data_IF_313019324548
#
_entry.id   IF_313019324548
#
_cell.length_a   1.000
_cell.length_b   1.000
_cell.length_c   1.000
_cell.angle_alpha   90.00
_cell.angle_beta   90.00
_cell.angle_gamma   90.00
#
_symmetry.space_group_name_H-M   'P 1'
#
loop_
_entity.id
_entity.type
_entity.pdbx_description
1 polymer ?
#
# COMPACT_ATOMS: atom_id res chain seq x y z
N UNK A 1 -1.88 10.15 -31.07
CA UNK A 1 -0.93 10.25 -30.81
C UNK A 1 -1.01 9.88 -29.01
N UNK A 2 -0.65 9.31 -28.18
CA UNK A 2 -0.74 9.13 -26.54
C UNK A 2 0.39 10.32 -26.46
N UNK A 3 -0.39 10.76 -25.64
CA UNK A 3 0.62 11.76 -24.04
C UNK A 3 1.60 11.32 -24.07
N UNK A 4 2.51 11.78 -24.24
CA UNK A 4 4.07 10.84 -23.52
C UNK A 4 3.53 10.67 -21.91
N UNK A 5 4.22 9.47 -21.64
CA UNK A 5 4.05 9.37 -20.24
C UNK A 5 4.51 10.35 -19.27
N UNK A 6 3.78 11.02 -18.27
CA UNK A 6 3.87 11.78 -16.79
C UNK A 6 5.45 11.12 -16.51
N UNK A 7 5.65 11.96 -15.55
CA UNK A 7 7.17 11.48 -14.59
C UNK A 7 5.99 10.67 -13.16
N UNK A 8 6.91 9.85 -12.74
CA UNK A 8 6.35 9.52 -11.56
C UNK A 8 6.60 10.79 -10.34
N UNK A 9 5.15 10.69 -9.63
CA UNK A 9 5.33 11.37 -8.36
C UNK A 9 5.90 11.02 -7.09
N UNK A 10 5.87 10.03 -7.40
CA UNK A 10 5.65 8.83 -5.94
C UNK A 10 7.11 7.84 -6.28
N UNK A 11 7.78 7.52 -5.14
CA UNK A 11 8.89 6.52 -4.81
C UNK A 11 8.21 5.57 -4.16
N UNK A 12 8.31 4.29 -3.82
CA UNK A 12 8.29 3.33 -3.06
C UNK A 12 9.42 2.51 -2.72
N UNK A 13 10.38 3.02 -2.29
CA UNK A 13 11.28 2.70 -1.32
C UNK A 13 10.86 0.95 -0.88
N UNK A 14 11.05 -0.06 -1.08
CA UNK A 14 10.81 -1.58 -0.34
C UNK A 14 12.34 -1.58 0.56
N UNK A 15 12.83 -0.91 1.44
CA UNK A 15 14.09 -0.63 1.63
C UNK A 15 14.48 -2.58 2.14
N UNK A 16 13.88 -3.63 3.07
CA UNK A 16 13.81 -4.81 3.31
C UNK A 16 12.67 -5.40 3.14
N UNK A 17 12.90 -6.87 2.96
CA UNK A 17 11.51 -7.52 3.83
C UNK A 17 11.73 -8.20 5.19
N UNK A 18 12.57 -8.02 5.62
CA UNK A 18 12.62 -8.36 6.79
C UNK A 18 11.67 -7.29 7.84
N UNK A 19 10.57 -8.37 8.42
CA UNK A 19 9.85 -7.74 9.15
C UNK A 19 9.71 -8.33 10.64
N UNK A 20 9.48 -8.01 11.89
CA UNK A 20 9.03 -8.60 12.83
C UNK A 20 7.78 -9.03 13.07
N UNK A 21 6.52 -8.76 12.06
CA UNK A 21 5.16 -9.19 11.98
C UNK A 21 5.22 -9.65 11.17
N UNK A 22 3.74 -10.64 11.03
CA UNK A 22 3.72 -12.00 10.32
C UNK A 22 2.49 -11.74 10.33
N UNK A 23 1.68 -11.07 9.77
CA UNK A 23 0.22 -9.94 9.67
C UNK A 23 -0.33 -11.44 8.32
N UNK A 24 -1.57 -11.68 8.55
CA UNK A 24 -1.96 -12.27 7.59
C UNK A 24 -2.54 -12.33 6.12
N UNK A 25 -2.55 -10.48 6.15
CA UNK A 25 -3.00 -10.11 5.11
C UNK A 25 -1.49 -9.29 4.05
N UNK A 26 -0.47 -9.52 4.45
CA UNK A 26 0.98 -9.06 4.38
C UNK A 26 1.00 -8.96 2.64
N UNK A 27 1.44 -7.69 2.41
CA UNK A 27 1.11 -7.09 0.89
C UNK A 27 2.66 -7.68 0.32
N UNK A 28 3.91 -8.26 1.13
CA UNK A 28 4.98 -8.49 0.95
C UNK A 28 4.64 -9.44 -0.27
N UNK A 29 6.05 -10.10 -1.27
CA UNK A 29 5.55 -11.62 -1.76
C UNK A 29 5.87 -12.42 -0.80
N UNK A 30 5.40 -13.92 -1.66
CA UNK A 30 5.28 -15.22 -0.65
C UNK A 30 7.13 -15.16 -0.44
N UNK A 31 7.55 -14.97 -1.61
CA UNK A 31 9.30 -15.28 -1.28
C UNK A 31 9.66 -13.91 -1.25
N UNK A 32 10.43 -14.24 0.29
CA UNK A 32 11.46 -12.66 0.41
C UNK A 32 12.62 -12.61 -0.25
N UNK A 33 12.76 -11.37 -0.04
CA UNK A 33 14.67 -11.13 -0.70
C UNK A 33 15.55 -11.17 0.21
N UNK A 34 16.42 -12.01 0.59
CA UNK A 34 17.36 -12.64 1.24
C UNK A 34 18.27 -10.83 1.42
N UNK A 35 18.46 -10.94 2.81
CA UNK A 35 19.34 -9.75 3.25
C UNK A 35 20.43 -9.59 2.58
N UNK A 36 21.56 -10.23 2.32
CA UNK A 36 22.84 -10.79 1.70
C UNK A 36 22.24 -9.91 0.61
N UNK A 37 21.19 -9.37 -0.62
CA UNK A 37 21.12 -9.06 -1.75
C UNK A 37 20.62 -7.83 -1.86
N UNK A 38 20.10 -7.13 -0.90
CA UNK A 38 19.58 -6.24 -0.31
C UNK A 38 20.76 -4.70 -1.08
N UNK A 39 20.18 -3.85 -1.59
CA UNK A 39 20.50 -2.61 -1.88
C UNK A 39 21.05 -2.06 -0.79
N UNK A 40 22.71 -1.97 -1.00
CA UNK A 40 23.40 -0.88 -0.30
C UNK A 40 23.01 0.57 -0.07
N UNK A 41 23.15 1.26 0.88
CA UNK A 41 23.53 2.58 1.08
C UNK A 41 23.26 3.56 -0.17
N UNK A 42 24.38 3.76 -0.60
CA UNK A 42 24.99 4.19 -2.15
C UNK A 42 24.16 4.44 -3.47
N UNK A 43 23.51 3.07 -3.41
CA UNK A 43 22.90 2.79 -4.21
C UNK A 43 21.78 3.04 -4.07
N UNK A 44 20.86 3.05 -2.89
CA UNK A 44 19.49 3.73 -2.35
C UNK A 44 19.62 5.68 -2.48
N UNK A 45 21.08 5.92 -2.15
CA UNK A 45 21.41 7.32 -2.49
C UNK A 45 21.21 8.13 -4.14
N UNK A 46 21.83 6.72 -4.93
CA UNK A 46 21.90 7.51 -6.50
C UNK A 46 20.31 6.72 -6.43
N UNK A 47 19.38 6.30 -6.71
CA UNK A 47 18.20 6.11 -6.89
C UNK A 47 17.30 6.91 -6.24
N UNK A 48 17.43 7.78 -5.04
CA UNK A 48 16.74 9.25 -5.14
C UNK A 48 16.88 10.52 -5.11
N UNK A 49 18.26 9.97 -5.81
CA UNK A 49 18.96 11.83 -6.56
C UNK A 49 18.15 11.24 -8.36
N UNK A 50 18.12 10.16 -9.00
CA UNK A 50 17.76 9.84 -10.12
C UNK A 50 16.08 9.91 -10.01
N UNK A 51 15.61 9.69 -9.20
CA UNK A 51 13.88 10.23 -8.84
C UNK A 51 13.26 11.29 -8.50
N UNK A 52 14.29 12.44 -7.77
CA UNK A 52 13.89 13.76 -7.87
C UNK A 52 14.28 14.59 -9.15
N UNK A 53 14.99 13.65 -9.84
CA UNK A 53 15.92 14.35 -11.40
C UNK A 53 14.67 14.03 -11.93
N UNK A 54 14.05 12.74 -11.93
CA UNK A 54 12.77 12.72 -12.75
C UNK A 54 11.63 13.02 -12.28
N UNK A 55 11.25 14.15 -11.22
CA UNK A 55 10.39 14.40 -10.70
C UNK A 55 9.51 14.46 -9.85
N UNK A 56 10.10 12.64 -8.85
CA UNK A 56 9.29 12.50 -8.27
C UNK A 56 9.33 13.20 -7.10
N UNK A 57 8.50 13.72 -6.23
CA UNK A 57 8.30 14.38 -5.28
C UNK A 57 8.59 14.08 -3.64
N UNK A 58 8.00 12.72 -3.56
CA UNK A 58 7.93 12.28 -2.64
C UNK A 58 8.47 10.61 -2.36
N UNK A 59 9.25 10.16 -1.35
CA UNK A 59 10.03 8.79 -1.38
C UNK A 59 8.99 8.16 0.07
N UNK A 60 8.54 7.24 0.02
CA UNK A 60 7.67 6.41 0.71
C UNK A 60 8.60 5.01 1.14
N UNK A 61 9.60 5.27 2.09
CA UNK A 61 10.19 4.27 2.95
C UNK A 61 9.09 3.32 3.34
N UNK A 62 9.31 1.64 2.83
CA UNK A 62 8.57 0.52 3.48
C UNK A 62 9.64 -0.64 3.58
N UNK A 63 8.84 -1.59 2.97
CA UNK A 63 9.32 -2.95 2.55
C UNK A 63 8.27 -3.96 3.63
N UNK A 64 9.33 -4.91 4.37
CA UNK A 64 9.03 -5.58 5.69
C UNK A 64 8.77 -4.57 6.68
N UNK A 65 9.76 -4.30 7.49
CA UNK A 65 9.63 -2.97 8.54
C UNK A 65 11.39 -2.28 7.87
N UNK A 66 11.32 -1.07 8.09
CA UNK A 66 12.02 -0.64 7.32
C UNK A 66 13.31 0.01 8.59
N UNK A 67 12.31 0.45 9.54
CA UNK A 67 13.47 0.09 10.70
C UNK A 67 14.63 -0.87 11.22
N UNK A 68 14.03 -2.12 10.54
CA UNK A 68 15.11 -3.03 10.66
C UNK A 68 16.48 -3.01 9.80
N UNK A 69 16.86 -1.65 8.97
CA UNK A 69 17.44 -1.44 8.89
C UNK A 69 18.66 -0.70 9.42
N UNK A 70 19.85 -1.22 9.76
CA UNK A 70 20.65 -0.14 10.37
C UNK A 70 21.01 1.51 9.80
N UNK A 71 21.48 1.30 8.60
CA UNK A 71 21.30 2.26 7.87
C UNK A 71 20.10 3.30 7.53
N UNK A 72 19.27 3.10 8.26
CA UNK A 72 17.91 4.22 7.71
C UNK A 72 18.14 5.89 8.41
N UNK A 73 18.41 5.77 9.19
CA UNK A 73 18.99 7.72 9.38
C UNK A 73 19.75 8.05 8.03
N UNK A 74 20.70 7.83 7.26
CA UNK A 74 21.97 7.81 6.51
C UNK A 74 20.74 7.80 4.96
N UNK A 75 19.81 6.90 4.88
CA UNK A 75 18.86 6.65 3.99
C UNK A 75 17.51 7.94 4.16
N UNK A 76 17.58 8.44 4.99
CA UNK A 76 16.63 9.64 5.22
C UNK A 76 17.61 10.58 4.83
N UNK A 77 18.78 11.08 5.31
CA UNK A 77 19.21 12.43 5.03
C UNK A 77 19.96 12.27 3.47
N UNK A 78 19.96 11.07 3.13
CA UNK A 78 19.77 10.90 1.54
C UNK A 78 18.76 11.45 0.98
N UNK A 79 17.72 11.07 0.69
CA UNK A 79 16.88 11.48 0.25
C UNK A 79 16.22 12.63 0.40
N UNK A 80 16.08 13.44 1.76
CA UNK A 80 15.91 14.89 1.96
C UNK A 80 17.37 15.52 1.08
N UNK A 81 18.20 15.14 0.98
CA UNK A 81 19.52 16.02 0.43
C UNK A 81 19.04 15.59 -1.16
N UNK A 82 18.39 14.78 -1.46
CA UNK A 82 17.40 14.85 -3.31
C UNK A 82 16.27 16.02 -3.15
N UNK A 83 15.99 16.27 -2.21
CA UNK A 83 14.90 17.54 -2.16
C UNK A 83 13.35 16.79 -2.53
N UNK A 84 13.70 15.02 -2.03
CA UNK A 84 12.20 14.51 -1.62
C UNK A 84 11.80 14.85 -0.61
N UNK A 85 10.00 14.69 -0.29
CA UNK A 85 9.58 14.50 1.38
C UNK A 85 9.70 12.70 1.41
N UNK A 86 10.06 12.57 2.98
CA UNK A 86 10.27 11.43 3.16
C UNK A 86 9.53 11.15 4.09
N UNK A 87 8.27 9.89 3.74
CA UNK A 87 7.19 9.08 4.04
C UNK A 87 8.08 8.12 4.92
N UNK A 88 7.91 7.50 6.13
CA UNK A 88 8.13 6.37 7.25
C UNK A 88 7.19 5.81 7.05
N UNK A 89 6.88 4.26 6.43
CA UNK A 89 5.09 3.72 6.53
C UNK A 89 6.31 2.46 7.58
N UNK A 90 5.81 2.80 9.05
CA UNK A 90 6.38 1.54 9.95
C UNK A 90 5.24 0.45 10.63
N UNK A 91 5.66 -0.31 11.10
CA UNK A 91 4.68 -1.22 12.28
C UNK A 91 5.24 -0.36 14.02
N UNK A 92 5.80 0.21 14.09
CA UNK A 92 6.22 1.04 15.09
C UNK A 92 6.72 0.53 16.28
N UNK A 93 6.98 -0.96 15.84
CA UNK A 93 7.59 -2.11 16.87
C UNK A 93 9.20 -1.81 17.25
N UNK A 94 9.79 -1.51 16.15
CA UNK A 94 11.85 -1.09 16.87
C UNK A 94 11.69 0.30 17.11
N UNK A 95 10.45 1.64 17.41
CA UNK A 95 10.48 2.46 17.90
C UNK A 95 10.70 1.95 19.00
N UNK A 96 11.36 3.48 19.58
CA UNK A 96 11.48 3.91 20.94
C UNK A 96 12.29 5.60 20.79
N UNK A 97 11.70 6.18 22.29
CA UNK A 97 11.70 7.66 21.82
C UNK A 97 12.94 8.71 21.66
N UNK A 98 14.16 7.95 21.68
CA UNK A 98 15.39 8.16 21.09
C UNK A 98 15.78 7.81 19.68
N UNK A 99 15.28 6.99 18.58
CA UNK A 99 15.05 6.69 17.78
C UNK A 99 14.33 7.64 17.17
N UNK A 100 13.35 7.53 17.64
CA UNK A 100 12.32 8.69 16.79
C UNK A 100 12.79 10.24 16.78
N UNK A 101 13.68 10.59 17.63
CA UNK A 101 13.77 11.59 17.88
C UNK A 101 15.31 11.84 16.71
N UNK A 102 16.34 11.12 16.38
CA UNK A 102 17.04 10.62 15.26
C UNK A 102 16.49 11.20 14.04
N UNK A 103 15.15 9.94 13.80
CA UNK A 103 14.47 9.75 12.20
C UNK A 103 14.15 11.84 11.97
N UNK A 104 13.58 12.10 12.78
CA UNK A 104 12.83 13.75 13.14
C UNK A 104 14.32 14.73 12.34
N UNK A 105 15.52 14.43 13.42
CA UNK A 105 16.52 15.07 13.42
C UNK A 105 17.28 14.81 12.03
N UNK A 106 17.38 13.67 11.20
CA UNK A 106 17.42 13.32 10.16
C UNK A 106 16.73 13.59 8.96
N UNK A 107 15.76 14.24 9.31
CA UNK A 107 14.67 15.09 8.19
C UNK A 107 14.12 14.55 7.75
N UNK A 108 12.58 13.37 8.50
CA UNK A 108 11.86 12.59 8.12
C UNK A 108 10.51 13.81 8.50
N UNK A 109 9.99 13.75 7.19
CA UNK A 109 8.72 14.92 6.92
C UNK A 109 7.32 14.09 7.69
N UNK A 110 7.00 12.57 7.58
CA UNK A 110 5.66 12.15 7.65
C UNK A 110 6.31 10.43 8.55
N UNK A 111 5.45 10.38 9.40
CA UNK A 111 5.68 8.76 9.93
C UNK A 111 4.11 7.95 9.52
N UNK A 112 3.88 7.34 9.01
CA UNK A 112 2.61 6.23 8.67
C UNK A 112 2.64 5.20 10.00
N UNK A 113 2.13 5.16 10.93
CA UNK A 113 2.13 4.03 12.01
C UNK A 113 1.11 3.03 11.91
N UNK A 114 1.39 1.48 11.18
CA UNK A 114 0.19 0.75 10.99
C UNK A 114 -0.22 0.24 12.33
N UNK A 115 -1.69 -0.19 12.14
CA UNK A 115 -2.47 -0.60 13.08
C UNK A 115 -3.49 -2.20 12.60
N UNK A 116 -3.20 -3.29 13.26
CA UNK A 116 -3.84 -4.45 12.93
C UNK A 116 -5.28 -4.36 13.79
N UNK A 117 -5.31 -3.73 14.73
CA UNK A 117 -6.96 -3.84 15.45
C UNK A 117 -6.74 -2.58 16.39
N UNK A 118 -7.78 -2.61 17.20
CA UNK A 118 -7.86 -1.28 18.36
C UNK A 118 -8.02 -2.05 19.63
N UNK A 119 -7.34 -3.41 19.60
CA UNK A 119 -7.45 -3.89 20.82
C UNK A 119 -6.02 -5.10 20.43
N UNK A 120 -5.45 -5.49 21.68
CA UNK A 120 -4.36 -6.63 22.14
C UNK A 120 -4.37 -7.26 21.23
N UNK A 121 -5.61 -8.44 21.41
CA UNK A 121 -6.21 -9.64 21.01
C UNK A 121 -6.26 -9.57 19.45
N UNK A 122 -6.60 -8.83 19.21
CA UNK A 122 -7.24 -8.82 17.60
C UNK A 122 -5.46 -8.25 17.05
N UNK A 123 -5.15 -7.06 17.62
CA UNK A 123 -4.28 -7.14 16.66
C UNK A 123 -2.72 -7.56 16.79
N UNK A 124 -2.81 -8.62 17.91
CA UNK A 124 -1.67 -9.90 17.97
C UNK A 124 -1.89 -11.05 17.40
N UNK A 125 -3.14 -11.55 16.95
CA UNK A 125 -4.08 -12.50 15.93
C UNK A 125 -3.60 -11.99 14.88
N UNK A 126 -4.12 -10.79 13.97
CA UNK A 126 -3.85 -10.62 13.08
C UNK A 126 -1.93 -10.67 12.73
N UNK A 127 -1.17 -10.00 13.91
CA UNK A 127 -0.14 -9.31 13.49
C UNK A 127 1.35 -11.21 13.70
N UNK A 128 1.12 -12.03 14.62
CA UNK A 128 1.17 -13.08 14.75
C UNK A 128 2.59 -12.61 16.14
N UNK A 129 2.09 -11.44 16.60
CA UNK A 129 3.29 -10.88 17.14
C UNK A 129 2.65 -9.72 18.60
N UNK A 130 3.09 -9.59 19.73
CA UNK A 130 3.04 -8.71 20.56
C UNK A 130 3.08 -7.20 20.57
N UNK A 131 2.30 -6.40 19.68
CA UNK A 131 3.30 -5.40 19.35
C UNK A 131 2.29 -4.16 19.72
N UNK A 132 0.73 -4.26 20.42
CA UNK A 132 -0.53 -3.33 20.20
C UNK A 132 0.30 -2.17 21.48
N UNK A 133 0.71 -2.84 22.35
CA UNK A 133 1.36 -2.10 23.51
C UNK A 133 2.36 -0.96 23.30
N UNK A 134 2.91 -1.55 22.28
CA UNK A 134 4.16 -1.03 22.02
C UNK A 134 3.88 0.59 21.31
N UNK A 135 3.00 0.05 20.08
CA UNK A 135 2.33 0.76 19.34
C UNK A 135 1.64 2.35 20.05
N UNK A 136 1.05 1.89 21.00
CA UNK A 136 -0.03 2.98 22.10
C UNK A 136 0.87 3.71 22.41
N UNK A 137 2.37 3.23 23.04
CA UNK A 137 3.68 3.97 23.89
C UNK A 137 4.39 4.64 22.73
N UNK A 138 4.34 4.34 21.12
CA UNK A 138 4.95 5.11 20.20
C UNK A 138 3.80 6.38 19.54
N UNK A 139 3.11 6.01 20.62
CA UNK A 139 1.91 7.10 19.72
C UNK A 139 2.17 8.57 21.22
N UNK A 140 2.82 8.08 22.25
CA UNK A 140 2.81 8.95 23.64
C UNK A 140 4.29 9.85 22.79
N UNK A 141 5.23 8.84 22.62
CA UNK A 141 6.51 10.08 21.60
C UNK A 141 6.17 10.36 20.83
N UNK A 142 5.48 10.24 19.81
CA UNK A 142 4.91 11.15 17.97
C UNK A 142 4.29 12.36 19.13
N UNK A 143 3.55 12.89 20.22
CA UNK A 143 2.99 13.80 21.05
C UNK A 143 4.65 14.62 20.62
N UNK A 144 5.83 14.32 21.46
CA UNK A 144 6.96 14.61 21.69
C UNK A 144 7.67 15.38 20.85
N UNK A 145 7.19 15.29 19.75
CA UNK A 145 8.29 15.59 18.12
C UNK A 145 7.20 16.09 16.98
N UNK A 146 8.05 17.45 15.85
CA UNK A 146 7.20 17.95 15.17
C UNK A 146 7.39 16.91 13.85
N UNK A 147 6.68 15.67 13.77
CA UNK A 147 6.78 15.17 12.33
C UNK A 147 4.97 15.11 12.18
N UNK A 148 4.31 15.36 10.65
CA UNK A 148 3.44 14.83 10.38
C UNK A 148 2.94 13.31 10.85
N UNK A 149 1.80 12.98 11.49
CA UNK A 149 1.57 11.38 11.61
C UNK A 149 0.41 10.87 10.92
N UNK A 150 0.23 9.92 10.21
CA UNK A 150 -0.84 8.83 9.74
C UNK A 150 -1.25 7.66 10.78
N UNK A 151 -2.35 7.49 11.04
CA UNK A 151 -2.67 6.58 11.71
C UNK A 151 -3.41 5.39 10.25
N UNK A 152 -2.48 3.58 9.93
CA UNK A 152 -3.62 3.31 9.18
C UNK A 152 -3.66 1.74 9.65
N UNK A 153 -4.90 1.13 9.67
CA UNK A 153 -5.67 0.69 9.70
C UNK A 153 -5.98 -0.31 8.43
N UNK A 154 -5.51 -1.45 8.00
CA UNK A 154 -5.89 -2.53 7.26
C UNK A 154 -7.23 -3.11 7.51
N UNK A 155 -8.72 -2.70 7.32
CA UNK A 155 -9.71 -3.12 7.48
C UNK A 155 -10.23 -4.69 6.69
N UNK A 156 -10.10 -5.36 7.92
CA UNK A 156 -10.38 -6.83 7.58
C UNK A 156 -12.03 -7.11 8.53
N UNK A 157 -12.83 -8.47 8.30
CA UNK A 157 -13.70 -8.64 8.54
C UNK A 157 -13.15 -9.08 10.02
N UNK A 158 -11.87 -9.35 10.81
CA UNK A 158 -11.92 -9.59 12.03
C UNK A 158 -11.79 -7.98 12.54
N UNK A 159 -11.63 -7.02 12.25
CA UNK A 159 -11.45 -6.02 12.96
C UNK A 159 -12.56 -4.74 12.53
N UNK A 160 -13.36 -4.49 11.63
CA UNK A 160 -14.08 -3.80 10.86
C UNK A 160 -15.43 -3.27 11.89
N UNK A 161 -15.64 -4.66 13.05
CA UNK A 161 -16.11 -4.10 14.01
C UNK A 161 -15.88 -2.65 15.05
N UNK A 162 -14.23 -2.81 14.44
CA UNK A 162 -13.62 -1.61 16.13
C UNK A 162 -13.42 -0.38 15.69
N UNK A 163 -14.44 0.03 14.27
CA UNK A 163 -13.86 1.35 13.84
C UNK A 163 -13.81 2.45 14.68
N UNK A 164 -15.13 2.53 16.21
CA UNK A 164 -15.06 3.63 16.75
C UNK A 164 -13.74 3.31 17.68
N UNK A 165 -13.42 2.40 17.79
CA UNK A 165 -12.35 2.28 19.21
C UNK A 165 -10.81 2.77 18.17
N UNK A 166 -11.03 2.28 16.99
CA UNK A 166 -9.98 3.09 15.82
C UNK A 166 -9.82 4.24 16.09
N UNK A 167 -11.16 5.18 16.08
CA UNK A 167 -10.91 6.13 15.72
C UNK A 167 -10.79 7.43 17.36
N UNK A 168 -10.93 6.15 18.26
CA UNK A 168 -11.01 6.95 19.58
C UNK A 168 -9.23 6.84 19.86
N UNK A 169 -8.64 5.76 19.14
CA UNK A 169 -7.10 5.76 19.15
C UNK A 169 -6.59 7.30 18.79
N UNK A 170 -6.81 7.49 17.13
CA UNK A 170 -6.46 8.38 16.74
C UNK A 170 -6.75 10.08 17.29
N UNK A 171 -7.98 9.77 17.82
CA UNK A 171 -8.06 11.36 18.63
C UNK A 171 -7.87 11.46 20.12
N UNK A 172 -7.11 10.45 20.28
CA UNK A 172 -5.96 10.38 21.47
C UNK A 172 -4.87 10.36 21.21
N UNK A 173 -4.43 10.72 19.88
CA UNK A 173 -3.19 10.88 19.48
C UNK A 173 -2.85 12.07 18.83
N UNK A 174 -1.51 12.71 18.16
CA UNK A 174 -1.28 13.51 17.54
C UNK A 174 -1.48 13.40 15.92
N UNK A 175 -2.19 12.55 15.44
CA UNK A 175 -2.62 11.93 13.86
C UNK A 175 -3.12 13.62 12.96
N UNK A 176 -2.76 13.71 11.98
CA UNK A 176 -3.64 14.78 11.35
C UNK A 176 -4.47 14.08 10.69
N UNK A 177 -3.88 12.49 10.08
CA UNK A 177 -5.15 11.69 9.18
C UNK A 177 -5.33 10.43 9.88
N UNK A 178 -5.94 9.66 9.61
CA UNK A 178 -6.40 7.91 9.82
C UNK A 178 -7.04 7.53 8.75
N UNK A 179 -5.80 6.82 8.15
CA UNK A 179 -6.74 5.85 6.96
C UNK A 179 -6.97 4.41 7.41
N UNK A 180 -8.46 4.28 6.70
CA UNK A 180 -8.80 2.83 6.72
C UNK A 180 -8.62 2.55 5.29
N UNK A 181 -7.46 1.79 5.29
CA UNK A 181 -7.16 0.90 4.11
C UNK A 181 -7.79 -0.39 4.26
N UNK A 182 -7.94 -0.85 2.91
CA UNK A 182 -8.57 -2.42 2.75
C UNK A 182 -7.24 -3.63 2.43
N UNK A 183 -7.42 -4.29 2.65
CA UNK A 183 -6.91 -5.93 2.16
C UNK A 183 -6.73 -5.82 0.63
N UNK A 184 -5.30 -6.05 -0.03
CA UNK A 184 -5.34 -6.26 -1.16
C UNK A 184 -5.21 -7.51 -1.23
N UNK A 185 -5.95 -8.62 -1.89
CA UNK A 185 -6.37 -9.75 -2.24
C UNK A 185 -5.33 -10.17 -3.20
N UNK A 186 -3.88 -10.16 -3.11
CA UNK A 186 -2.86 -10.84 -3.45
C UNK A 186 -1.75 -11.76 -2.83
N UNK A 187 -0.84 -12.34 -2.76
CA UNK A 187 -0.35 -12.95 -1.79
C UNK A 187 -0.62 -13.75 -0.55
N UNK A 188 -0.53 -13.02 0.56
CA UNK A 188 -0.96 -14.16 1.71
C UNK A 188 -2.43 -13.13 1.87
N UNK A 189 -2.96 -12.27 1.61
CA UNK A 189 -4.25 -11.71 1.38
C UNK A 189 -5.06 -12.40 1.05
N UNK A 190 -4.77 -12.78 -0.43
CA UNK A 190 -5.69 -13.77 -1.13
C UNK A 190 -5.93 -14.64 -0.55
N UNK A 191 -4.49 -15.45 -0.34
CA UNK A 191 -4.52 -16.88 0.58
C UNK A 191 -5.57 -16.94 1.24
N UNK A 192 -5.68 -15.79 2.41
CA UNK A 192 -6.67 -15.80 3.48
C UNK A 192 -7.69 -14.97 3.28
N UNK A 193 -8.05 -14.75 1.50
CA UNK A 193 -9.33 -14.15 1.37
C UNK A 193 -10.09 -14.43 2.25
N UNK A 194 -11.14 -15.77 2.30
CA UNK A 194 -12.32 -15.87 2.76
C UNK A 194 -12.26 -15.32 4.20
N UNK A 195 -11.26 -15.61 5.20
CA UNK A 195 -11.38 -15.05 6.37
C UNK A 195 -10.82 -13.73 6.75
N UNK A 196 -10.82 -13.13 5.45
CA UNK A 196 -10.52 -11.67 6.15
C UNK A 196 -11.15 -10.48 4.76
N UNK A 197 -12.32 -11.32 4.34
CA UNK A 197 -13.41 -10.15 3.58
C UNK A 197 -14.55 -9.99 4.21
N UNK A 198 -14.73 -8.46 4.62
CA UNK A 198 -15.97 -8.30 5.37
C UNK A 198 -17.27 -8.67 4.74
N UNK A 199 -18.10 -9.11 5.61
CA UNK A 199 -19.67 -9.31 4.79
C UNK A 199 -19.92 -7.57 4.66
N UNK A 200 -21.34 -8.34 3.91
CA UNK A 200 -21.82 -6.51 3.15
C UNK A 200 -22.45 -5.56 4.47
N UNK A 201 -23.32 -6.74 5.69
CA UNK A 201 -23.84 -5.77 6.71
C UNK A 201 -22.54 -5.44 7.36
N UNK A 202 -21.23 -5.69 7.60
CA UNK A 202 -20.04 -5.25 7.83
C UNK A 202 -19.42 -4.20 7.58
N UNK A 203 -19.67 -3.97 6.15
CA UNK A 203 -19.40 -3.07 5.54
C UNK A 203 -20.24 -2.16 5.75
N UNK A 204 -21.04 -1.73 5.42
CA UNK A 204 -22.66 -0.90 5.38
C UNK A 204 -22.54 -0.28 6.86
N UNK A 205 -22.28 -1.07 8.30
CA UNK A 205 -22.44 -0.25 9.26
C UNK A 205 -21.10 0.32 9.60
N UNK A 206 -19.59 -0.08 9.06
CA UNK A 206 -18.88 0.66 9.13
C UNK A 206 -18.75 1.85 8.46
N UNK A 207 -19.23 1.98 6.96
CA UNK A 207 -19.32 3.39 5.93
C UNK A 207 -20.45 4.37 7.05
N UNK A 208 -21.34 3.66 8.01
CA UNK A 208 -22.26 4.65 8.72
C UNK A 208 -21.32 5.25 9.58
N UNK A 209 -20.46 4.56 10.45
CA UNK A 209 -19.50 5.18 11.70
C UNK A 209 -18.54 6.23 10.67
N UNK A 210 -17.67 5.51 9.82
CA UNK A 210 -16.77 6.44 8.95
C UNK A 210 -17.57 7.62 8.62
N UNK A 211 -18.79 7.75 7.91
CA UNK A 211 -19.11 9.11 7.94
C UNK A 211 -19.41 9.69 8.75
N UNK A 212 -20.20 9.39 9.77
CA UNK A 212 -20.55 9.88 11.03
C UNK A 212 -18.97 11.05 11.75
N UNK A 213 -18.34 9.77 11.70
CA UNK A 213 -16.69 10.44 12.06
C UNK A 213 -16.32 11.56 10.99
N UNK A 214 -16.21 11.48 10.31
CA UNK A 214 -15.85 12.36 9.08
C UNK A 214 -16.19 14.23 9.38
N UNK A 215 -17.90 13.52 9.86
CA UNK A 215 -18.67 15.26 9.75
C UNK A 215 -17.88 15.52 11.76
N UNK A 216 -17.87 14.96 12.37
CA UNK A 216 -17.72 14.94 13.57
C UNK A 216 -16.17 15.64 14.05
N UNK A 217 -15.63 15.10 13.38
CA UNK A 217 -13.63 15.67 12.88
C UNK A 217 -13.47 16.15 12.23
N UNK A 218 -13.99 16.82 10.92
CA UNK A 218 -13.93 17.65 10.05
C UNK A 218 -12.94 18.91 10.78
N UNK A 219 -11.72 18.90 9.94
CA UNK A 219 -10.68 20.02 10.57
C UNK A 219 -9.87 19.65 11.48
N UNK A 220 -10.00 19.07 11.81
CA UNK A 220 -9.19 18.14 13.12
C UNK A 220 -8.41 17.35 12.66
N UNK A 221 -8.96 15.80 12.18
CA UNK A 221 -8.49 14.42 11.41
C UNK A 221 -8.93 14.65 10.19
N UNK A 222 -8.22 14.38 9.53
CA UNK A 222 -8.78 13.74 8.00
C UNK A 222 -8.81 12.27 8.01
N UNK A 223 -9.93 12.16 7.37
CA UNK A 223 -10.30 10.53 7.35
C UNK A 223 -10.45 10.07 6.13
N UNK A 224 -9.44 9.22 5.67
CA UNK A 224 -8.86 8.44 4.31
C UNK A 224 -9.93 7.07 4.49
N UNK A 225 -11.43 6.30 3.63
CA UNK A 225 -11.45 5.52 3.62
C UNK A 225 -12.03 5.13 2.26
N UNK A 226 -11.59 3.78 1.89
CA UNK A 226 -11.98 2.96 0.83
C UNK A 226 -12.45 1.81 0.54
N UNK A 227 -13.74 1.91 -0.02
CA UNK A 227 -14.81 0.63 -0.13
C UNK A 227 -13.81 -0.43 -0.55
N UNK A 228 -13.80 -1.75 0.21
CA UNK A 228 -13.34 -2.87 -0.26
C UNK A 228 -13.82 -3.22 -1.92
N UNK A 229 -12.42 -3.53 -2.88
CA UNK A 229 -12.55 -4.01 -4.32
C UNK A 229 -13.88 -4.50 -5.10
N UNK A 230 -13.56 -5.65 -4.24
CA UNK A 230 -14.90 -7.03 -4.32
C UNK A 230 -16.70 -6.08 -4.31
N UNK A 231 -16.77 -4.74 -3.63
CA UNK A 231 -18.02 -4.68 -3.46
C UNK A 231 -18.45 -3.35 -4.35
N UNK A 232 -17.01 -2.59 -4.88
CA UNK A 232 -17.11 -1.87 -5.91
C UNK A 232 -18.01 -2.09 -7.25
N UNK A 233 -18.88 -1.42 -7.36
CA UNK A 233 -19.21 -1.19 -9.11
C UNK A 233 -18.06 -1.19 -10.06
N UNK A 234 -17.00 -0.33 -10.12
CA UNK A 234 -16.26 -0.45 -11.05
C UNK A 234 -14.88 -0.46 -10.26
N UNK A 235 -13.70 -0.79 -10.64
CA UNK A 235 -12.80 -1.32 -10.27
C UNK A 235 -11.65 0.51 -9.76
N UNK A 236 -10.91 0.49 -9.11
CA UNK A 236 -10.06 1.64 -8.61
C UNK A 236 -8.88 1.87 -9.87
N UNK A 237 -8.35 2.75 -10.11
CA UNK A 237 -7.34 2.61 -11.36
C UNK A 237 -6.11 1.91 -10.80
N UNK A 238 -5.44 1.35 -11.52
CA UNK A 238 -4.28 0.66 -10.43
C UNK A 238 -3.00 1.58 -10.14
N UNK A 239 -2.83 2.13 -9.38
CA UNK A 239 -1.93 3.50 -8.52
C UNK A 239 -2.33 4.29 -10.11
N UNK A 240 -3.08 4.81 -9.79
CA UNK A 240 -3.30 5.91 -10.76
C UNK A 240 -3.41 5.82 -12.05
N UNK A 241 -3.14 3.87 -13.04
CA UNK A 241 -2.80 4.17 -14.36
C UNK A 241 -1.68 3.08 -13.72
N UNK A 242 -1.53 1.92 -14.66
CA UNK A 242 -0.14 1.41 -14.70
C UNK A 242 1.10 2.03 -15.18
N UNK A 243 2.20 2.09 -14.64
CA UNK A 243 3.11 2.72 -14.87
C UNK A 243 2.99 4.50 -14.71
N UNK A 244 2.19 4.87 -14.31
CA UNK A 244 1.72 6.29 -14.09
C UNK A 244 2.20 7.33 -13.50
N UNK A 245 2.19 7.21 -12.01
CA UNK A 245 2.35 7.77 -11.06
C UNK A 245 3.23 7.45 -10.06
N UNK A 246 3.72 6.08 -10.00
CA UNK A 246 4.45 5.74 -9.15
C UNK A 246 5.11 4.70 -9.62
N UNK A 247 6.74 4.74 -9.12
CA UNK A 247 7.71 3.44 -8.97
C UNK A 247 7.74 3.30 -7.70
N UNK A 248 7.75 1.49 -8.35
CA UNK A 248 8.45 0.92 -6.54
C UNK A 248 9.97 0.33 -6.96
N UNK A 249 10.81 0.30 -6.27
CA UNK A 249 12.25 -0.11 -6.01
C UNK A 249 12.03 -0.96 -5.12
N UNK A 250 12.27 -2.48 -5.33
CA UNK A 250 12.21 -3.61 -4.07
C UNK A 250 13.65 -3.81 -3.37
N UNK A 251 13.81 -4.48 -2.88
CA UNK A 251 14.71 -4.24 -1.89
C UNK A 251 16.51 -5.10 -2.71
N UNK A 252 16.15 -5.35 -3.58
CA UNK A 252 17.22 -6.16 -4.29
C UNK A 252 17.47 -5.58 -5.66
N UNK A 253 16.73 -4.27 -5.73
CA UNK A 253 17.01 -3.05 -6.85
C UNK A 253 15.88 -3.51 -7.96
N UNK A 254 14.93 -4.15 -7.70
CA UNK A 254 13.82 -4.26 -9.16
C UNK A 254 13.03 -3.43 -9.89
N UNK A 255 12.86 -2.50 -10.53
CA UNK A 255 11.86 -1.49 -10.65
C UNK A 255 10.27 -1.91 -10.85
N UNK A 256 9.69 -1.93 -10.03
CA UNK A 256 8.53 -2.66 -10.58
C UNK A 256 6.98 -1.09 -10.51
N UNK A 257 6.12 -1.15 -11.44
CA UNK A 257 4.85 -0.33 -11.70
C UNK A 257 3.98 -0.40 -10.48
N UNK A 258 4.07 -1.48 -9.55
CA UNK A 258 3.12 -1.92 -8.51
C UNK A 258 3.36 -3.05 -7.55
N UNK A 259 3.64 -2.76 -6.37
CA UNK A 259 3.98 -3.61 -5.65
C UNK A 259 3.58 -5.49 -5.95
N UNK A 260 2.71 -5.43 -6.57
CA UNK A 260 2.17 -7.27 -7.02
C UNK A 260 2.25 -7.67 -8.60
N UNK A 261 3.07 -6.62 -9.71
CA UNK A 261 2.69 -6.67 -10.35
C UNK A 261 4.16 -8.31 -10.81
N UNK A 262 5.03 -8.47 -9.83
CA UNK A 262 5.84 -9.59 -9.92
C UNK A 262 4.87 -11.07 -10.48
N UNK A 263 3.39 -10.81 -9.87
CA UNK A 263 2.82 -12.45 -9.79
C UNK A 263 2.83 -12.30 -11.72
N UNK A 264 2.56 -11.31 -12.20
CA UNK A 264 2.39 -11.46 -13.79
C UNK A 264 3.42 -12.57 -14.77
N UNK A 265 2.83 -13.13 -15.14
CA UNK A 265 4.01 -14.18 -16.24
C UNK A 265 4.45 -13.39 -17.32
N UNK A 266 6.05 -13.26 -17.78
CA UNK A 266 6.54 -12.98 -18.50
C UNK A 266 7.01 -11.88 -18.86
N UNK A 267 6.10 -10.73 -17.25
CA UNK A 267 7.31 -9.21 -17.44
C UNK A 267 8.60 -9.74 -16.87
N UNK A 268 9.28 -8.99 -17.04
CA UNK A 268 10.90 -8.71 -17.38
C UNK A 268 11.20 -7.37 -16.48
N UNK A 269 11.68 -6.97 -15.24
CA UNK A 269 11.77 -6.52 -14.47
C UNK A 269 13.42 -5.60 -14.19
N UNK A 270 13.36 -4.63 -14.73
CA UNK A 270 14.73 -3.78 -15.40
C UNK A 270 15.51 -3.18 -13.28
N UNK A 271 17.09 -3.83 -13.41
CA UNK A 271 17.22 -3.22 -11.91
C UNK A 271 18.14 -1.99 -11.91
N UNK A 272 17.62 -1.35 -10.56
CA UNK A 272 18.64 0.30 -11.19
C UNK A 272 19.98 -0.02 -10.77
N UNK A 273 20.27 -1.20 -10.49
CA UNK A 273 21.95 -1.54 -10.47
C UNK A 273 22.35 -1.65 -12.15
N UNK A 274 22.01 -1.92 -12.79
CA UNK A 274 22.33 -2.17 -14.36
C UNK A 274 21.58 -0.80 -15.39
N UNK A 275 20.38 0.12 -14.79
CA UNK A 275 20.03 0.74 -15.68
C UNK A 275 19.61 2.37 -15.09
N UNK A 276 19.64 3.64 -15.49
CA UNK A 276 19.11 4.29 -14.88
C UNK A 276 17.36 4.79 -14.63
N UNK A 277 16.98 5.17 -13.77
CA UNK A 277 15.64 5.14 -13.86
C UNK A 277 14.86 5.70 -14.49
N UNK A 278 15.36 6.96 -15.36
CA UNK A 278 14.64 7.48 -16.58
C UNK A 278 14.30 6.05 -17.71
N UNK A 279 15.32 5.53 -17.78
CA UNK A 279 15.22 4.44 -19.00
C UNK A 279 14.56 3.91 -18.37
N UNK A 280 14.44 3.50 -17.79
CA UNK A 280 13.80 2.11 -16.71
C UNK A 280 11.97 2.44 -16.85
N UNK A 281 11.74 3.69 -16.47
CA UNK A 281 10.28 4.25 -16.47
C UNK A 281 9.91 4.43 -17.69
N UNK A 282 11.01 5.20 -18.88
CA UNK A 282 10.34 5.08 -19.94
C UNK A 282 10.13 4.02 -21.01
N UNK A 283 11.00 3.11 -20.99
CA UNK A 283 11.43 2.19 -22.41
C UNK A 283 11.04 1.10 -21.70
N UNK A 284 11.31 0.75 -19.95
CA UNK A 284 11.14 -1.15 -19.95
C UNK A 284 9.87 -1.50 -19.91
N UNK A 285 9.84 -2.95 -20.43
CA UNK A 285 8.68 -3.55 -20.96
C UNK A 285 7.86 -3.74 -19.89
N UNK A 286 8.33 -4.03 -18.73
CA UNK A 286 7.46 -4.15 -17.56
C UNK A 286 6.03 -3.06 -17.02
N UNK A 287 6.73 -1.37 -17.57
CA UNK A 287 6.12 -0.16 -17.13
C UNK A 287 5.37 0.30 -18.78
N UNK A 288 5.82 -0.43 -19.92
CA UNK A 288 5.23 0.09 -20.98
C UNK A 288 3.47 -1.13 -21.19
N UNK A 289 3.88 -2.19 -20.88
CA UNK A 289 2.93 -3.63 -20.76
C UNK A 289 1.13 -2.90 -20.64
N UNK A 290 1.42 -2.35 -20.14
CA UNK A 290 -0.44 -1.96 -19.56
C UNK A 290 -0.15 -0.41 -19.24
N UNK A 291 0.48 0.11 -20.26
CA UNK A 291 0.41 1.91 -20.10
C UNK A 291 -0.40 2.18 -21.05
N UNK A 292 -1.15 3.48 -21.28
CA UNK A 292 -2.10 4.09 -21.93
C UNK A 292 -3.81 2.85 -22.58
N UNK A 293 -3.95 2.94 -23.55
CA UNK A 293 -5.28 2.21 -23.82
C UNK A 293 -4.91 0.98 -24.95
N UNK A 294 -3.72 1.20 -25.64
CA UNK A 294 -3.88 0.43 -26.84
C UNK A 294 -4.09 -1.33 -26.44
N UNK A 295 -3.70 -1.57 -25.36
CA UNK A 295 -3.48 -2.82 -24.92
C UNK A 295 -5.12 -3.58 -24.59
N UNK A 296 -5.97 -3.07 -24.38
CA UNK A 296 -7.75 -2.87 -23.66
C UNK A 296 -8.13 -4.21 -24.46
N UNK A 297 -8.86 -4.45 -23.94
CA UNK A 297 -9.58 -5.30 -24.74
C UNK A 297 -11.16 -5.02 -24.42
N UNK A 298 -12.03 -5.88 -25.11
CA UNK A 298 -13.01 -5.50 -25.17
C UNK A 298 -13.64 -6.20 -23.62
N UNK A 299 -14.40 -5.18 -22.73
CA UNK A 299 -15.36 -4.06 -23.60
C UNK A 299 -14.81 -2.47 -23.10
N UNK A 300 -13.28 -2.69 -22.01
CA UNK A 300 -12.76 -1.70 -21.80
C UNK A 300 -12.25 -0.89 -23.04
N UNK A 301 -11.96 -1.22 -23.82
CA UNK A 301 -11.14 -0.45 -25.16
C UNK A 301 -12.43 0.63 -25.69
N UNK A 302 -13.56 0.29 -25.51
CA UNK A 302 -15.09 1.09 -25.77
C UNK A 302 -15.88 1.91 -24.81
N UNK A 303 -14.68 1.35 -23.54
CA UNK A 303 -15.57 1.90 -22.26
C UNK A 303 -15.57 3.42 -22.28
N UNK A 304 -16.90 4.23 -21.55
CA UNK A 304 -15.99 6.01 -21.60
C UNK A 304 -15.69 5.72 -20.22
N UNK A 305 -15.12 4.98 -19.33
CA UNK A 305 -14.73 4.82 -17.92
C UNK A 305 -12.95 4.64 -18.15
N UNK A 306 -13.13 3.97 -19.61
CA UNK A 306 -10.99 3.45 -19.39
C UNK A 306 -10.28 4.56 -19.48
N UNK A 307 -10.63 5.75 -19.65
CA UNK A 307 -9.56 6.74 -18.97
C UNK A 307 -9.49 7.25 -17.48
N UNK A 308 -10.50 6.58 -16.81
CA UNK A 308 -11.10 6.76 -15.47
C UNK A 308 -10.14 6.09 -14.53
N UNK A 309 -10.54 4.62 -14.90
CA UNK A 309 -9.94 3.37 -14.37
C UNK A 309 -9.00 2.33 -14.57
N UNK A 310 -8.60 3.07 -15.99
CA UNK A 310 -7.69 2.48 -16.64
C UNK A 310 -7.60 0.45 -16.75
N UNK A 311 -8.98 0.13 -16.54
CA UNK A 311 -9.47 -1.19 -17.15
C UNK A 311 -9.39 -1.90 -15.71
N UNK A 312 -8.96 -1.22 -14.51
CA UNK A 312 -9.01 -1.85 -13.08
C UNK A 312 -7.04 -2.50 -12.69
N UNK A 313 -6.86 -3.10 -11.49
CA UNK A 313 -5.74 -3.86 -11.46
C UNK A 313 -5.99 -5.13 -12.52
N UNK A 314 -4.74 -5.15 -13.22
CA UNK A 314 -3.76 -6.03 -13.85
C UNK A 314 -3.54 -7.67 -12.71
N UNK A 315 -3.18 -7.83 -12.11
CA UNK A 315 -2.55 -8.15 -11.20
C UNK A 315 -4.18 -9.00 -10.39
N UNK A 316 -5.20 -8.34 -10.39
CA UNK A 316 -6.55 -8.88 -9.78
C UNK A 316 -7.22 -9.94 -11.24
N UNK A 317 -7.24 -8.81 -12.03
CA UNK A 317 -7.34 -9.43 -13.68
C UNK A 317 -7.07 -10.92 -13.58
N UNK A 318 -5.66 -10.76 -13.31
CA UNK A 318 -4.71 -12.32 -13.77
C UNK A 318 -5.33 -13.19 -12.44
N UNK A 319 -5.33 -13.17 -11.14
CA UNK A 319 -5.45 -14.07 -10.55
C UNK A 319 -7.12 -14.06 -10.55
N UNK A 320 -7.82 -13.66 -11.19
CA UNK A 320 -9.61 -14.00 -10.72
C UNK A 320 -9.55 -14.44 -12.48
N UNK A 321 -9.52 -14.27 -13.21
CA UNK A 321 -9.66 -14.03 -14.47
C UNK A 321 -8.47 -15.17 -15.34
N UNK A 322 -7.14 -15.23 -14.95
CA UNK A 322 -6.28 -15.69 -15.48
C UNK A 322 -5.59 -15.31 -16.53
N UNK A 323 -5.93 -14.28 -16.94
CA UNK A 323 -5.17 -12.84 -17.83
C UNK A 323 -5.23 -11.81 -17.40
N UNK A 324 -4.08 -11.22 -17.10
CA UNK A 324 -3.77 -9.63 -16.83
C UNK A 324 -4.37 -8.80 -17.84
N UNK A 325 -4.48 -9.07 -18.96
CA UNK A 325 -5.08 -8.22 -19.77
C UNK A 325 -6.63 -8.12 -19.96
N UNK A 326 -7.40 -8.50 -19.16
CA UNK A 326 -9.08 -9.10 -19.30
C UNK A 326 -8.78 -7.73 -17.80
N UNK A 327 -10.82 -7.39 -18.76
CA UNK A 327 -11.53 -6.47 -17.52
C UNK A 327 -11.29 -7.31 -15.95
N UNK A 328 -10.64 -6.14 -15.36
CA UNK A 328 -11.16 -6.57 -13.74
C UNK A 328 -12.32 -6.87 -13.58
N UNK A 329 -12.21 -8.21 -13.10
CA UNK A 329 -13.80 -8.88 -12.50
C UNK A 329 -14.37 -8.21 -11.44
N UNK A 330 -13.64 -7.05 -10.86
CA UNK A 330 -14.42 -5.83 -10.20
C UNK A 330 -15.53 -5.54 -10.67
N UNK A 331 -15.15 -4.83 -12.10
CA UNK A 331 -16.52 -4.24 -13.05
C UNK A 331 -17.58 -4.85 -12.99
N UNK A 332 -18.50 -4.53 -13.13
CA UNK A 332 -20.05 -5.20 -13.35
C UNK A 332 -20.01 -5.24 -14.81
N UNK A 333 -19.27 -4.65 -15.81
CA UNK A 333 -19.10 -5.02 -17.26
C UNK A 333 -18.15 -5.94 -17.67
N UNK A 334 -17.95 -6.33 -16.33
CA UNK A 334 -16.76 -7.49 -16.64
C UNK A 334 -17.27 -8.92 -17.13
N UNK A 335 -17.33 -9.58 -17.95
CA UNK A 335 -17.36 -10.76 -18.42
C UNK A 335 -17.11 -11.55 -17.12
N UNK A 336 -16.26 -11.62 -15.69
CA UNK A 336 -15.24 -12.33 -15.34
C UNK A 336 -16.42 -11.78 -13.70
N UNK A 337 -17.04 -11.11 -14.16
CA UNK A 337 -17.80 -10.08 -12.24
C UNK A 337 -18.58 -11.43 -11.88
N UNK A 338 -19.38 -12.53 -12.78
CA UNK A 338 -20.04 -13.35 -11.71
C UNK A 338 -18.53 -14.22 -10.80
N UNK A 339 -17.10 -14.51 -11.41
CA UNK A 339 -16.69 -14.99 -9.90
C UNK A 339 -16.73 -14.36 -9.10
N UNK A 340 -16.23 -13.07 -9.00
CA UNK A 340 -16.59 -12.46 -7.47
C UNK A 340 -18.18 -12.46 -6.79
N UNK A 341 -19.15 -12.22 -7.68
CA UNK A 341 -20.56 -12.36 -7.27
C UNK A 341 -20.49 -13.85 -6.46
N UNK A 342 -19.67 -14.84 -6.82
CA UNK A 342 -19.72 -16.16 -5.95
C UNK A 342 -19.00 -16.20 -4.51
N UNK A 343 -18.14 -15.52 -5.11
CA UNK A 343 -17.25 -14.85 -3.24
C UNK A 343 -18.28 -14.43 -2.62
N UNK A 344 -18.59 -13.31 -2.67
CA UNK A 344 -19.43 -12.58 -2.26
C UNK A 344 -21.02 -13.25 -1.60
N UNK A 345 -21.40 -13.87 -2.90
CA UNK A 345 -22.23 -14.77 -1.95
C UNK A 345 -21.86 -15.58 -0.95
N UNK A 346 -20.68 -16.33 -0.89
CA UNK A 346 -20.34 -17.43 -0.02
C UNK A 346 -19.87 -16.59 1.60
N UNK A 347 -19.03 -15.32 1.25
CA UNK A 347 -18.96 -14.77 2.29
C UNK A 347 -20.31 -14.15 3.10
N UNK A 348 -21.17 -13.54 2.41
CA UNK A 348 -22.69 -13.18 3.32
C UNK A 348 -23.26 -14.51 3.78
N UNK A 349 -23.40 -15.00 3.15
CA UNK A 349 -24.14 -17.07 3.83
C UNK A 349 -23.64 -17.45 4.97
N UNK A 350 -22.28 -17.24 4.96
CA UNK A 350 -21.37 -17.54 6.32
C UNK A 350 -21.53 -17.18 7.40
N UNK A 351 -22.65 -17.60 8.13
CA UNK A 351 -22.68 -17.34 9.62
C UNK A 351 -21.46 -17.00 10.87
N UNK A 352 -20.99 -15.81 11.34
CA UNK A 352 -20.07 -15.87 12.53
C UNK A 352 -19.73 -16.86 12.87
N UNK A 353 -18.43 -17.29 12.51
CA UNK A 353 -18.15 -18.48 13.92
C UNK A 353 -18.11 -17.64 15.14
N UNK A 354 -18.66 -17.67 16.20
CA UNK A 354 -18.62 -17.09 17.36
C UNK A 354 -17.36 -17.49 18.33
#
# INVERSE_FOLDING_TARGET
>A
MTAPPTNPLALIAELTHRCPLHCVYCSNPLELTARSTELPTETWSSVFQQAAALGVLQADFTGGEPLARPDILDLIKSARAAGLYVNLITSGLPLDEQKLTQLVESGLDHIQLSFQGADADTAEEISGTKSHAQKLRALEWLKKVRVAVTLNFVIHRRNIDQIDEMLKIAESSSAARIEFANVQYYGWGFANRDSLLPTRAQLDESLIKIKAAEERLRGKIRIESVVPDYYAKYPKPCMGGWGRKLMLITPSGEALPCHAAKIIPGLQFANVKDQPLAEIWHSSDAFQKFRGESWMQAPCNTCDRRTIDFAGCRCQALLLAGDAAATDPVCTLSPNRPKIDVVLAAINSSTPEI
#
